data_IF_552955589826
#
_entry.id   IF_552955589826
#
_cell.length_a   1.000
_cell.length_b   1.000
_cell.length_c   1.000
_cell.angle_alpha   90.00
_cell.angle_beta   90.00
_cell.angle_gamma   90.00
#
_symmetry.space_group_name_H-M   'P 1'
#
loop_
_entity.id
_entity.type
_entity.pdbx_description
1 polymer ?
#
# COMPACT_ATOMS: atom_id res chain seq x y z
N UNK A 1 -4.23 7.12 -18.39
CA UNK A 1 -5.22 6.40 -16.97
C UNK A 1 -6.73 7.19 -16.93
N UNK A 2 -7.50 6.20 -16.99
CA UNK A 2 -8.87 6.42 -16.68
C UNK A 2 -9.33 7.22 -14.98
N UNK A 3 -10.08 8.26 -15.10
CA UNK A 3 -10.61 9.32 -14.44
C UNK A 3 -10.77 8.44 -13.11
N UNK A 4 -9.96 7.97 -12.54
CA UNK A 4 -10.08 7.48 -11.20
C UNK A 4 -9.40 8.55 -9.92
N UNK A 5 -11.27 9.21 -9.55
CA UNK A 5 -11.17 10.31 -8.95
C UNK A 5 -10.21 9.96 -7.73
N UNK A 6 -9.11 10.68 -6.57
CA UNK A 6 -8.49 10.69 -5.54
C UNK A 6 -9.13 10.61 -4.97
N UNK A 7 -8.84 10.04 -3.49
CA UNK A 7 -9.08 9.51 -2.23
C UNK A 7 -9.28 10.82 -1.49
N UNK A 8 -10.31 11.03 -0.78
CA UNK A 8 -10.84 12.56 -0.03
C UNK A 8 -10.59 12.10 1.66
N UNK A 9 -9.41 12.01 1.88
CA UNK A 9 -8.73 11.96 3.08
C UNK A 9 -8.50 13.01 4.07
N UNK A 10 -8.82 14.63 3.57
CA UNK A 10 -8.86 15.78 4.50
C UNK A 10 -8.76 15.69 5.74
N UNK A 11 -10.11 14.54 5.99
CA UNK A 11 -10.58 15.08 7.16
C UNK A 11 -9.29 14.38 7.99
N UNK A 12 -8.64 13.46 7.60
CA UNK A 12 -7.61 13.15 8.29
C UNK A 12 -6.12 13.42 8.30
N UNK A 13 -6.69 15.04 7.81
CA UNK A 13 -5.37 15.77 7.54
C UNK A 13 -4.16 15.77 6.21
N UNK A 14 -4.88 14.70 5.67
CA UNK A 14 -3.51 14.19 4.42
C UNK A 14 -4.18 14.67 3.20
N UNK A 15 -3.36 15.74 3.08
CA UNK A 15 -4.20 16.41 1.71
C UNK A 15 -3.55 15.91 0.54
N UNK A 16 -4.02 16.35 -0.80
CA UNK A 16 -4.16 15.81 -2.16
C UNK A 16 -2.78 14.73 -2.75
N UNK A 17 -1.83 16.03 -2.81
CA UNK A 17 -0.74 15.33 -2.91
C UNK A 17 -0.13 14.62 -2.38
N UNK A 18 -0.05 14.67 -1.22
CA UNK A 18 0.56 13.72 0.00
C UNK A 18 -0.22 12.44 0.02
N UNK A 19 -1.51 12.37 -0.56
CA UNK A 19 -2.36 10.80 -0.88
C UNK A 19 -1.77 10.20 -2.14
N UNK A 20 -1.43 11.18 -3.06
CA UNK A 20 -0.88 10.51 -4.36
C UNK A 20 0.43 10.56 -4.29
N UNK A 21 1.41 10.66 -3.46
CA UNK A 21 2.54 10.28 -2.90
C UNK A 21 2.38 8.48 -2.44
N UNK A 22 1.47 8.46 -1.53
CA UNK A 22 1.05 7.31 -0.75
C UNK A 22 0.84 6.55 -1.69
N UNK A 23 0.15 6.90 -2.75
CA UNK A 23 -0.60 5.85 -3.87
C UNK A 23 0.59 5.86 -4.99
N UNK A 24 1.11 6.31 -5.34
CA UNK A 24 2.71 5.85 -6.26
C UNK A 24 3.35 4.86 -5.30
N UNK A 25 3.75 5.08 -4.15
CA UNK A 25 4.57 4.41 -3.34
C UNK A 25 3.64 2.89 -3.15
N UNK A 26 2.54 2.67 -2.72
CA UNK A 26 2.02 1.72 -2.88
C UNK A 26 1.73 0.90 -4.61
N UNK A 27 1.92 1.68 -5.45
CA UNK A 27 1.88 1.25 -7.12
C UNK A 27 3.44 0.93 -7.20
N UNK A 28 4.43 0.95 -6.21
CA UNK A 28 5.62 0.72 -6.80
C UNK A 28 6.19 -0.46 -5.82
N UNK A 29 4.66 -1.36 -5.42
CA UNK A 29 5.11 -2.41 -4.23
C UNK A 29 5.22 -3.66 -5.37
N UNK A 30 4.65 -3.62 -6.48
CA UNK A 30 5.07 -5.17 -7.13
C UNK A 30 6.43 -5.34 -7.63
N UNK A 31 7.04 -4.23 -7.93
CA UNK A 31 8.60 -3.70 -8.70
C UNK A 31 9.23 -3.85 -7.43
N UNK A 32 9.09 -3.26 -6.13
CA UNK A 32 9.95 -3.83 -5.17
C UNK A 32 9.89 -5.23 -4.29
N UNK A 33 9.10 -5.89 -4.75
CA UNK A 33 8.70 -7.28 -4.34
C UNK A 33 10.07 -7.76 -5.59
N UNK A 34 9.62 -7.83 -6.66
CA UNK A 34 10.13 -8.40 -8.06
C UNK A 34 12.04 -8.08 -7.61
N UNK A 35 12.35 -6.47 -7.40
CA UNK A 35 13.74 -6.51 -6.90
C UNK A 35 14.68 -6.97 -6.21
N UNK A 36 13.88 -7.43 -4.94
CA UNK A 36 14.19 -7.98 -3.88
C UNK A 36 14.09 -9.39 -4.06
N UNK A 37 13.19 -10.18 -4.95
CA UNK A 37 13.62 -11.45 -4.94
C UNK A 37 14.84 -11.87 -6.12
N UNK A 38 15.15 -10.92 -6.72
CA UNK A 38 16.40 -10.66 -7.38
C UNK A 38 17.57 -10.70 -6.81
N UNK A 39 17.54 -9.66 -5.86
CA UNK A 39 18.74 -9.50 -5.28
C UNK A 39 18.80 -10.73 -4.13
N UNK A 40 17.80 -11.55 -3.73
CA UNK A 40 18.16 -12.53 -2.54
C UNK A 40 18.58 -13.82 -3.79
N UNK A 41 17.81 -14.27 -4.62
CA UNK A 41 18.09 -14.97 -5.93
C UNK A 41 19.78 -15.21 -6.15
N UNK A 42 20.23 -13.92 -6.63
CA UNK A 42 21.25 -13.88 -7.26
C UNK A 42 22.94 -13.75 -6.26
N UNK A 43 22.63 -13.91 -4.65
CA UNK A 43 23.74 -14.10 -4.16
C UNK A 43 24.85 -13.05 -4.48
N UNK A 44 24.04 -11.92 -4.44
CA UNK A 44 24.77 -10.58 -4.89
C UNK A 44 24.85 -9.73 -3.27
N UNK A 45 26.27 -9.47 -3.60
CA UNK A 45 26.68 -9.20 -1.78
C UNK A 45 27.03 -7.73 -1.96
N UNK A 46 26.65 -7.28 -2.97
CA UNK A 46 26.77 -5.60 -3.46
C UNK A 46 26.57 -4.50 -2.33
N UNK A 47 24.80 -4.78 -2.23
CA UNK A 47 24.06 -3.52 -1.57
C UNK A 47 23.39 -3.59 -0.45
N UNK A 48 23.44 -4.43 0.72
CA UNK A 48 22.31 -4.68 2.04
C UNK A 48 21.88 -3.39 2.34
N UNK A 49 22.23 -1.95 2.15
CA UNK A 49 21.42 -0.84 2.77
C UNK A 49 20.47 -1.10 1.54
N UNK A 50 20.12 -0.92 0.15
CA UNK A 50 19.22 -0.72 -1.05
C UNK A 50 18.00 -2.24 -0.25
N UNK A 51 18.46 -3.51 -0.18
CA UNK A 51 17.69 -4.19 0.15
C UNK A 51 17.16 -4.19 1.58
N UNK A 52 17.47 -3.87 2.43
CA UNK A 52 16.80 -2.92 3.57
C UNK A 52 15.95 -1.91 3.62
N UNK A 53 16.02 -1.33 2.56
CA UNK A 53 15.09 0.19 2.28
C UNK A 53 13.94 -0.62 1.68
N UNK A 54 13.84 -1.78 0.27
CA UNK A 54 13.06 -2.96 -0.19
C UNK A 54 12.20 -3.09 0.91
N UNK A 55 12.56 -3.60 1.88
CA UNK A 55 12.43 -5.04 2.70
C UNK A 55 11.06 -3.98 3.30
N UNK A 56 12.10 -2.93 4.48
CA UNK A 56 11.28 -1.61 4.77
C UNK A 56 9.88 -1.19 4.36
N UNK A 57 10.19 -1.08 3.07
CA UNK A 57 9.10 -0.15 2.39
C UNK A 57 7.55 -1.18 2.02
N UNK A 58 7.94 -2.43 1.75
CA UNK A 58 7.36 -3.57 1.77
C UNK A 58 6.46 -3.84 3.43
N UNK A 59 7.25 -3.84 4.17
CA UNK A 59 6.82 -4.39 5.64
C UNK A 59 5.80 -3.26 6.25
N UNK A 60 6.13 -1.68 5.78
CA UNK A 60 5.16 -0.47 5.70
C UNK A 60 4.10 -0.73 5.50
N UNK A 61 3.71 -1.16 4.21
CA UNK A 61 2.87 -1.51 3.21
C UNK A 61 1.90 -2.26 3.83
N UNK A 62 2.48 -3.44 4.13
CA UNK A 62 1.79 -5.01 4.37
C UNK A 62 1.41 -4.63 5.93
N UNK A 63 2.07 -4.24 6.98
CA UNK A 63 2.24 -3.69 8.68
C UNK A 63 0.74 -2.15 8.08
N UNK A 64 0.23 -1.99 7.70
CA UNK A 64 -0.70 -0.87 7.20
C UNK A 64 -2.08 -1.48 7.58
N UNK A 65 -1.68 -2.49 5.82
CA UNK A 65 -2.52 -3.24 5.75
C UNK A 65 -3.57 -3.96 6.93
N UNK A 66 -2.44 -5.18 7.37
CA UNK A 66 -3.00 -5.87 8.46
C UNK A 66 -3.64 -5.25 9.25
N UNK A 67 -2.50 -4.21 10.08
CA UNK A 67 -3.21 -2.60 11.03
C UNK A 67 -4.96 -2.34 10.77
N UNK A 68 -5.16 -1.76 9.54
CA UNK A 68 -6.25 -1.79 9.09
C UNK A 68 -7.26 -2.68 9.17
N UNK A 69 -6.91 -3.95 8.90
CA UNK A 69 -7.83 -5.12 9.03
C UNK A 69 -7.63 -6.61 8.29
N UNK A 70 -6.60 -7.06 9.91
CA UNK A 70 -6.51 -8.20 9.22
C UNK A 70 -6.53 -9.43 8.60
N UNK A 71 -8.40 -9.46 8.49
CA UNK A 71 -9.56 -10.36 8.10
C UNK A 71 -9.30 -9.94 6.40
N UNK A 72 -9.21 -8.82 5.76
CA UNK A 72 -8.98 -8.31 4.52
C UNK A 72 -7.86 -7.54 3.91
N UNK A 73 -7.04 -8.13 4.84
CA UNK A 73 -5.50 -7.17 4.52
C UNK A 73 -4.96 -7.28 2.58
N UNK A 74 -5.01 -8.64 2.43
CA UNK A 74 -4.85 -9.03 1.42
C UNK A 74 -5.75 -8.76 0.33
N UNK A 75 -7.11 -8.59 0.22
CA UNK A 75 -7.69 -7.92 -0.46
C UNK A 75 -7.51 -6.09 -0.48
N UNK A 76 -7.20 -5.61 0.47
CA UNK A 76 -6.49 -4.00 0.55
C UNK A 76 -5.16 -4.03 0.04
N UNK A 77 -4.39 -4.49 -0.05
CA UNK A 77 -3.23 -5.17 -0.69
C UNK A 77 -3.57 -4.76 -2.29
N UNK A 78 -4.17 -5.89 -2.74
CA UNK A 78 -4.57 -5.80 -4.15
C UNK A 78 -5.32 -4.56 -5.05
N UNK A 79 -6.19 -4.30 -3.97
CA UNK A 79 -6.97 -3.03 -4.36
C UNK A 79 -5.78 -1.96 -4.48
N UNK A 80 -5.15 -1.69 -3.25
CA UNK A 80 -4.31 0.11 -3.23
C UNK A 80 -2.46 -0.82 -4.21
N UNK A 81 -1.82 -1.77 -4.23
CA UNK A 81 -0.90 -1.89 -5.25
C UNK A 81 -1.38 -2.36 -6.57
N UNK A 82 -2.05 -3.06 -6.95
CA UNK A 82 -2.52 -3.84 -8.26
C UNK A 82 -3.17 -2.76 -8.88
N UNK A 83 -4.09 -2.39 -8.42
CA UNK A 83 -5.65 -1.09 -8.89
C UNK A 83 -6.82 -2.39 -8.78
N UNK A 84 -6.92 -3.31 -8.40
CA UNK A 84 -8.16 -4.04 -8.55
C UNK A 84 -9.11 -3.42 -7.95
N UNK A 85 -10.18 -3.60 -8.92
CA UNK A 85 -11.22 -3.00 -8.59
C UNK A 85 -12.05 -3.93 -7.60
N UNK A 86 -13.01 -3.42 -6.11
CA UNK A 86 -13.79 -4.20 -5.54
C UNK A 86 -14.70 -5.59 -5.81
N UNK A 87 -15.22 -4.87 -6.71
CA UNK A 87 -15.99 -5.72 -7.86
C UNK A 87 -15.47 -7.59 -8.21
N UNK A 88 -13.89 -7.49 -7.98
CA UNK A 88 -12.68 -8.41 -8.88
C UNK A 88 -12.30 -9.13 -7.81
N UNK A 89 -12.75 -8.48 -6.75
CA UNK A 89 -11.98 -9.09 -5.22
C UNK A 89 -12.85 -10.02 -4.35
N UNK A 90 -12.92 -11.13 -4.23
CA UNK A 90 -13.33 -11.87 -3.05
C UNK A 90 -13.22 -11.25 -1.88
N UNK A 91 -14.01 -10.75 -1.80
CA UNK A 91 -13.97 -9.48 -0.22
C UNK A 91 -15.55 -10.22 0.54
N UNK A 92 -15.01 -10.92 2.29
CA UNK A 92 -16.10 -11.36 2.96
C UNK A 92 -16.77 -10.22 3.46
N UNK A 93 -16.68 -8.98 3.28
CA UNK A 93 -17.70 -8.17 3.84
C UNK A 93 -18.08 -6.93 3.01
N UNK A 94 -18.88 -6.04 3.11
CA UNK A 94 -19.57 -5.12 2.35
C UNK A 94 -18.46 -4.13 1.87
N UNK A 95 -18.93 -3.47 0.75
CA UNK A 95 -18.14 -2.51 -0.64
C UNK A 95 -17.84 -1.06 0.66
N UNK A 96 -19.32 -0.56 1.86
CA UNK A 96 -18.82 0.48 2.19
C UNK A 96 -17.73 0.06 3.33
N UNK A 97 -17.76 -0.79 4.19
CA UNK A 97 -16.78 -1.54 5.08
C UNK A 97 -15.53 -1.19 4.50
N UNK A 98 -15.01 -2.18 2.86
CA UNK A 98 -13.93 -2.00 2.83
C UNK A 98 -13.40 -1.10 2.21
N UNK A 99 -13.98 0.36 1.58
CA UNK A 99 -13.34 1.14 1.21
C UNK A 99 -12.89 2.15 2.60
N UNK A 100 -13.63 1.79 3.73
CA UNK A 100 -13.90 2.31 5.29
C UNK A 100 -12.07 2.49 5.49
N UNK A 101 -12.07 0.82 5.35
CA UNK A 101 -10.64 -0.14 5.53
C UNK A 101 -9.69 0.69 5.47
N UNK A 102 -10.02 0.91 3.91
CA UNK A 102 -8.91 1.34 2.56
C UNK A 102 -8.72 2.92 2.86
N UNK A 103 -9.39 3.39 4.07
CA UNK A 103 -9.11 5.13 3.82
C UNK A 103 -8.25 4.67 5.38
N UNK A 104 -8.67 4.10 6.04
CA UNK A 104 -7.81 3.89 7.25
C UNK A 104 -6.19 3.52 7.08
N UNK A 105 -6.26 2.60 5.81
CA UNK A 105 -4.83 2.24 5.64
C UNK A 105 -4.27 3.02 5.15
N UNK A 106 -4.54 4.15 4.69
CA UNK A 106 -3.91 5.48 3.73
C UNK A 106 -3.53 6.29 5.23
N UNK A 107 -4.58 6.58 6.26
CA UNK A 107 -4.36 7.03 7.04
C UNK A 107 -3.02 6.92 8.14
N UNK A 108 -2.90 5.34 8.52
CA UNK A 108 -1.82 4.56 8.95
C UNK A 108 -0.79 4.85 8.24
N UNK A 109 -0.85 4.16 6.81
CA UNK A 109 0.44 4.66 5.89
C UNK A 109 1.21 5.99 6.45
N UNK A 110 0.12 7.02 6.18
CA UNK A 110 0.74 8.05 6.33
C UNK A 110 1.28 8.56 7.39
N UNK A 111 0.67 8.10 8.72
CA UNK A 111 0.76 8.34 10.20
C UNK A 111 2.63 7.82 10.05
N UNK A 112 2.60 6.43 9.72
CA UNK A 112 3.70 5.84 8.95
C UNK A 112 5.31 6.44 8.69
N UNK A 113 4.46 7.34 7.44
CA UNK A 113 5.51 8.08 6.64
C UNK A 113 5.59 9.62 7.35
N UNK A 114 5.47 10.11 8.87
CA UNK A 114 5.58 11.45 9.02
C UNK A 114 4.61 12.25 8.01
N UNK A 115 3.58 11.65 7.44
CA UNK A 115 3.00 12.95 6.69
C UNK A 115 1.84 13.51 6.86
N UNK A 116 1.62 13.59 8.61
CA UNK A 116 0.38 13.56 9.54
C UNK A 116 0.75 13.37 10.75
#
# INVERSE_FOLDING_TARGET
MPDKRDLKLEHFGISQNAYRELHYFCLQYPEKKHRLHRLTGLNDKLKPSVEQQIRYDLELIEQSAVQADSGIYQQLLENVTEGVCYWDLDVPCSKQYFYKRRQEFFHLLAAKKHMV
#
